data_IF_685953676235
#
_entry.id   IF_685953676235
#
_cell.length_a   1.000
_cell.length_b   1.000
_cell.length_c   1.000
_cell.angle_alpha   90.00
_cell.angle_beta   90.00
_cell.angle_gamma   90.00
#
_symmetry.space_group_name_H-M   'P 1'
#
loop_
_entity.id
_entity.type
_entity.pdbx_description
1 polymer ?
#
# COMPACT_ATOMS: atom_id res chain seq x y z
N UNK A 1 -0.61 -7.26 -0.40
CA UNK A 1 -1.94 -8.05 0.07
C UNK A 1 -3.10 -7.04 0.23
N UNK A 2 -4.04 -7.15 -0.48
CA UNK A 2 -5.26 -6.15 0.28
C UNK A 2 -6.36 -6.65 0.54
N UNK A 3 -6.26 -7.04 2.07
CA UNK A 3 -6.71 -8.57 3.02
C UNK A 3 -7.74 -7.67 3.35
N UNK A 4 -8.92 -8.52 2.99
CA UNK A 4 -10.38 -8.49 3.69
C UNK A 4 -10.87 -9.45 4.78
N UNK A 5 -11.31 -8.81 5.54
CA UNK A 5 -12.36 -10.14 6.53
C UNK A 5 -13.48 -9.41 6.79
N UNK A 6 -14.60 -10.13 7.26
CA UNK A 6 -15.90 -9.70 7.10
C UNK A 6 -16.23 -9.53 8.96
N UNK A 7 -16.60 -8.26 9.14
CA UNK A 7 -16.90 -8.27 11.02
C UNK A 7 -18.37 -7.58 10.96
N UNK A 8 -19.33 -8.16 11.47
CA UNK A 8 -21.05 -7.92 11.31
C UNK A 8 -21.21 -7.89 10.26
N UNK A 9 -21.51 -8.71 9.41
CA UNK A 9 -21.55 -8.50 7.92
C UNK A 9 -20.93 -7.24 6.93
N UNK A 10 -20.19 -6.88 7.88
CA UNK A 10 -19.54 -5.87 6.82
C UNK A 10 -18.42 -6.04 6.40
N UNK A 11 -17.48 -5.79 5.19
CA UNK A 11 -16.41 -6.34 4.78
C UNK A 11 -15.78 -5.06 5.35
N UNK A 12 -14.15 -5.57 5.80
CA UNK A 12 -13.17 -4.53 6.50
C UNK A 12 -11.72 -4.69 6.12
N UNK A 13 -11.12 -3.80 5.27
CA UNK A 13 -9.68 -4.13 4.93
C UNK A 13 -8.98 -4.26 6.42
N UNK A 14 -7.47 -4.98 6.20
CA UNK A 14 -6.96 -5.74 7.40
C UNK A 14 -5.94 -4.70 6.87
N UNK A 15 -4.99 -4.08 8.06
CA UNK A 15 -3.97 -3.16 7.58
C UNK A 15 -3.12 -3.31 8.90
N UNK A 16 -1.93 -3.05 8.68
CA UNK A 16 -0.88 -2.86 9.40
C UNK A 16 -0.14 -1.79 9.81
N UNK A 17 0.25 -1.47 10.93
CA UNK A 17 1.10 0.22 11.58
C UNK A 17 2.14 -0.65 11.44
N UNK A 18 3.69 0.10 10.74
CA UNK A 18 4.87 0.10 10.72
C UNK A 18 5.47 -0.21 11.91
N UNK A 19 6.92 -0.86 12.63
CA UNK A 19 7.39 -1.06 13.98
C UNK A 19 8.55 0.08 13.01
N UNK A 20 8.97 0.19 14.76
CA UNK A 20 9.63 1.97 15.01
C UNK A 20 11.40 1.09 14.28
N UNK A 21 11.49 -0.17 13.67
CA UNK A 21 12.66 -0.46 13.53
C UNK A 21 13.19 -0.77 12.39
N UNK A 22 11.88 -0.31 11.15
CA UNK A 22 11.81 -0.84 9.77
C UNK A 22 12.25 0.67 9.43
N UNK A 23 11.99 0.52 7.77
CA UNK A 23 12.14 1.96 6.92
C UNK A 23 10.55 2.22 7.16
N UNK A 24 10.33 3.71 6.82
CA UNK A 24 9.03 4.33 7.65
C UNK A 24 8.39 3.92 8.20
N UNK A 25 9.00 4.11 9.73
CA UNK A 25 7.93 3.28 10.88
C UNK A 25 6.66 4.62 11.15
N UNK A 26 5.66 3.64 11.63
CA UNK A 26 4.65 4.28 11.76
C UNK A 26 3.39 4.17 10.77
N UNK A 27 4.28 4.54 9.40
CA UNK A 27 3.14 4.43 8.00
C UNK A 27 2.13 3.42 8.30
N UNK A 28 1.16 3.14 8.06
CA UNK A 28 -0.22 2.20 7.89
C UNK A 28 0.40 1.65 6.17
N UNK A 29 0.20 0.56 6.15
CA UNK A 29 0.38 -0.42 4.83
C UNK A 29 -0.74 -1.39 4.62
N UNK A 30 -0.64 -1.97 3.93
CA UNK A 30 -1.31 -3.57 3.53
C UNK A 30 0.12 -4.33 3.97
N UNK A 31 -0.24 -5.58 4.61
CA UNK A 31 1.01 -6.37 4.35
C UNK A 31 1.13 -7.08 3.33
N UNK A 32 2.54 -7.06 2.96
CA UNK A 32 3.49 -7.64 1.63
C UNK A 32 5.02 -6.88 1.77
N UNK A 33 5.71 -7.22 1.19
CA UNK A 33 7.00 -6.77 0.89
C UNK A 33 8.03 -7.26 -0.58
N UNK A 34 8.58 -7.32 -0.69
CA UNK A 34 10.11 -7.98 -1.91
C UNK A 34 9.55 -9.41 -2.10
N UNK A 35 9.90 -9.25 -3.47
CA UNK A 35 10.18 -10.46 -4.28
C UNK A 35 11.62 -10.96 -4.00
N UNK A 36 11.72 -12.44 -3.39
CA UNK A 36 12.02 -13.09 -3.61
C UNK A 36 12.70 -13.70 -4.50
N UNK A 37 13.65 -14.50 -5.04
CA UNK A 37 14.56 -15.26 -6.00
C UNK A 37 13.88 -16.47 -6.14
N UNK A 38 12.92 -16.47 -7.32
CA UNK A 38 11.74 -17.84 -7.75
C UNK A 38 10.31 -18.12 -7.24
N UNK A 39 10.30 -16.24 -6.18
CA UNK A 39 9.07 -16.31 -6.17
C UNK A 39 8.29 -16.05 -7.45
N UNK A 40 6.89 -16.09 -7.55
CA UNK A 40 6.10 -14.90 -8.44
C UNK A 40 5.72 -14.32 -7.41
N UNK A 41 5.11 -13.10 -7.78
CA UNK A 41 4.63 -11.92 -7.04
C UNK A 41 3.49 -12.48 -6.07
N UNK A 42 2.26 -13.04 -6.34
CA UNK A 42 1.33 -13.91 -5.45
C UNK A 42 2.15 -14.82 -4.27
N UNK A 43 2.98 -15.54 -4.43
CA UNK A 43 3.77 -16.25 -3.61
C UNK A 43 4.24 -15.09 -2.36
N UNK A 44 4.88 -14.22 -3.22
CA UNK A 44 5.57 -13.27 -2.14
C UNK A 44 4.71 -12.29 -1.10
N UNK A 45 3.16 -12.09 -1.63
CA UNK A 45 2.20 -11.61 -1.42
C UNK A 45 1.60 -12.31 -0.07
N UNK A 46 1.78 -13.49 -0.13
CA UNK A 46 1.49 -14.66 0.78
C UNK A 46 2.21 -14.77 1.47
N UNK A 47 3.65 -15.14 1.12
CA UNK A 47 4.28 -15.45 2.87
C UNK A 47 5.04 -13.76 3.13
N UNK A 48 4.78 -13.11 2.97
CA UNK A 48 4.73 -11.43 3.12
C UNK A 48 3.88 -11.43 4.76
N UNK A 49 2.54 -11.83 4.05
CA UNK A 49 1.57 -11.59 4.91
C UNK A 49 1.42 -12.85 6.10
N UNK A 50 1.93 -14.07 5.86
CA UNK A 50 2.18 -14.84 6.73
C UNK A 50 3.26 -14.24 8.28
N UNK A 51 4.72 -13.90 7.40
CA UNK A 51 5.68 -13.28 7.99
C UNK A 51 5.42 -12.06 9.32
N UNK A 52 4.78 -11.07 8.57
CA UNK A 52 3.83 -9.99 8.90
C UNK A 52 2.77 -10.13 10.21
N UNK A 53 1.79 -11.38 9.82
CA UNK A 53 0.51 -11.27 10.68
C UNK A 53 0.46 -12.63 10.98
N UNK A 54 1.33 -13.63 10.74
CA UNK A 54 0.89 -15.07 11.12
C UNK A 54 0.02 -15.55 10.98
N UNK A 55 -0.62 -15.35 9.63
CA UNK A 55 -1.55 -15.59 8.87
C UNK A 55 -1.53 -16.71 8.32
N UNK A 56 -1.72 -17.83 8.04
CA UNK A 56 -0.86 -18.86 7.16
C UNK A 56 -1.61 -18.77 5.79
N UNK A 57 -0.94 -18.85 4.97
CA UNK A 57 -1.22 -19.02 3.39
C UNK A 57 -2.25 -19.47 3.13
N UNK A 58 -2.61 -20.91 3.72
CA UNK A 58 -3.19 -22.20 3.12
C UNK A 58 -5.09 -21.26 3.52
N UNK A 59 -5.07 -20.21 4.69
CA UNK A 59 -6.27 -19.81 5.12
C UNK A 59 -6.71 -18.71 4.34
N UNK A 60 -5.88 -17.83 3.73
CA UNK A 60 -5.70 -16.40 2.04
C UNK A 60 -6.48 -17.37 0.97
N UNK A 61 -8.15 -16.50 1.20
CA UNK A 61 -8.26 -17.04 -0.01
C UNK A 61 -8.26 -15.76 -1.25
N UNK A 62 -7.12 -15.93 -2.25
CA UNK A 62 -7.10 -14.97 -3.34
C UNK A 62 -8.19 -14.50 -4.03
N UNK A 63 -8.33 -13.35 -4.51
CA UNK A 63 -9.89 -13.06 -4.73
C UNK A 63 -9.81 -12.67 -6.81
N UNK A 64 -8.31 -11.95 -6.34
CA UNK A 64 -7.90 -11.28 -7.67
C UNK A 64 -6.54 -10.18 -7.18
N UNK A 65 -6.26 -10.00 -8.75
CA UNK A 65 -5.23 -8.95 -8.45
C UNK A 65 -5.91 -7.13 -9.21
N UNK A 66 -5.50 -5.97 -8.62
CA UNK A 66 -5.76 -5.25 -8.75
C UNK A 66 -5.00 -4.83 -9.71
N UNK A 67 -5.12 -3.21 -10.46
CA UNK A 67 -4.13 -2.75 -11.32
C UNK A 67 -2.71 -2.38 -10.42
N UNK A 68 -1.49 -2.51 -11.45
CA UNK A 68 -0.17 -2.45 -10.59
C UNK A 68 0.12 -0.83 -10.92
N UNK A 69 0.37 -0.84 -9.89
CA UNK A 69 1.57 0.42 -9.98
C UNK A 69 2.97 0.85 -10.07
N UNK A 70 3.30 2.13 -10.96
CA UNK A 70 4.93 2.19 -10.84
C UNK A 70 5.22 3.02 -9.94
N UNK A 71 6.51 2.95 -9.58
CA UNK A 71 6.35 4.05 -8.51
C UNK A 71 8.32 4.30 -8.79
N UNK A 72 8.74 5.59 -8.73
CA UNK A 72 10.06 6.21 -8.89
C UNK A 72 11.02 5.64 -7.78
N UNK A 73 10.21 4.83 -6.62
CA UNK A 73 11.62 4.28 -5.63
C UNK A 73 11.38 2.68 -5.41
N UNK A 74 10.12 1.97 -5.94
CA UNK A 74 9.55 1.00 -5.67
C UNK A 74 9.61 -0.22 -5.97
N UNK A 75 9.55 0.97 -7.84
CA UNK A 75 9.71 -0.27 -9.16
C UNK A 75 8.34 -0.23 -9.35
N UNK A 76 7.81 -1.55 -9.39
CA UNK A 76 6.32 -2.19 -9.94
C UNK A 76 5.54 -2.33 -8.79
N UNK A 77 4.50 -1.99 -7.87
CA UNK A 77 4.31 -2.78 -6.87
C UNK A 77 2.56 -3.55 -7.64
N UNK A 78 2.66 -4.68 -7.37
CA UNK A 78 1.25 -5.27 -7.86
C UNK A 78 0.61 -5.86 -6.72
N UNK A 79 -1.08 -5.23 -5.86
CA UNK A 79 -1.45 -5.34 -5.58
C UNK A 79 -2.71 -6.83 -5.74
N UNK A 80 -2.66 -7.74 -4.27
CA UNK A 80 -3.80 -8.80 -4.98
C UNK A 80 -4.90 -8.85 -3.55
N UNK A 81 -5.50 -8.91 -4.17
CA UNK A 81 -7.18 -8.90 -3.03
C UNK A 81 -7.01 -10.25 -2.53
N UNK A 82 -7.55 -10.14 -1.36
CA UNK A 82 -7.15 -11.70 -1.07
C UNK A 82 -8.80 -11.15 0.16
N UNK A 83 -9.28 -12.51 0.89
CA UNK A 83 -10.26 -12.46 1.97
C UNK A 83 -9.96 -13.46 3.25
N UNK A 84 -10.08 -13.19 4.54
CA UNK A 84 -9.67 -14.46 5.09
C UNK A 84 -11.12 -14.29 6.12
N UNK A 85 -11.71 -15.59 6.72
CA UNK A 85 -12.89 -15.33 7.66
C UNK A 85 -12.07 -14.44 8.92
N UNK A 86 -13.78 -14.15 9.51
CA UNK A 86 -13.48 -13.14 10.92
C UNK A 86 -12.33 -14.19 11.77
N UNK A 87 -13.14 -15.62 12.22
CA UNK A 87 -12.06 -16.45 13.26
C UNK A 87 -10.70 -16.75 12.46
N UNK A 88 -10.43 -16.38 11.67
CA UNK A 88 -9.09 -16.72 11.01
C UNK A 88 -8.56 -14.81 10.91
N UNK A 89 -8.52 -13.96 11.22
CA UNK A 89 -8.61 -12.79 11.03
C UNK A 89 -8.22 -12.46 13.13
N UNK A 90 -8.96 -13.31 13.67
CA UNK A 90 -8.48 -12.92 15.44
C UNK A 90 -7.31 -13.82 15.66
N UNK A 91 -7.02 -14.69 15.20
CA UNK A 91 -5.53 -15.54 15.49
C UNK A 91 -4.60 -14.27 14.92
N UNK A 92 -4.57 -13.51 13.85
CA UNK A 92 -3.06 -12.84 13.93
C UNK A 92 -2.67 -12.52 14.96
N UNK A 93 -1.19 -12.39 14.95
CA UNK A 93 0.03 -11.76 15.47
C UNK A 93 0.61 -11.27 14.79
N UNK A 94 0.38 -9.75 15.53
CA UNK A 94 1.94 -9.06 14.87
C UNK A 94 3.29 -9.67 14.93
N UNK A 95 4.29 -9.97 13.81
CA UNK A 95 5.79 -9.93 14.10
C UNK A 95 6.65 -8.31 14.36
N UNK A 96 6.69 -8.36 15.83
CA UNK A 96 6.94 -7.30 16.96
C UNK A 96 8.52 -6.42 16.07
N UNK A 97 8.86 -6.88 15.27
CA UNK A 97 10.10 -6.65 14.40
C UNK A 97 9.57 -5.97 13.12
N UNK A 98 8.61 -6.08 12.63
CA UNK A 98 7.96 -5.36 11.43
C UNK A 98 6.75 -4.69 11.45
N UNK A 99 5.73 -5.61 12.67
CA UNK A 99 4.45 -5.02 12.68
C UNK A 99 4.37 -4.05 14.30
N UNK A 100 4.18 -3.14 13.97
CA UNK A 100 3.62 -2.62 15.80
C UNK A 100 2.02 -2.58 15.66
N UNK A 101 0.92 -2.89 15.19
CA UNK A 101 -0.08 -2.95 15.47
C UNK A 101 -0.95 -3.78 13.89
N UNK A 102 -1.95 -4.49 14.08
CA UNK A 102 -2.63 -5.13 13.01
C UNK A 102 -4.25 -4.46 13.51
N UNK A 103 -5.06 -4.18 12.71
CA UNK A 103 -6.00 -3.16 12.84
C UNK A 103 -7.07 -3.33 11.72
N UNK A 104 -8.45 -3.01 11.99
CA UNK A 104 -9.27 -2.66 10.37
C UNK A 104 -9.86 -1.51 9.97
N UNK A 105 -10.20 -1.29 9.11
CA UNK A 105 -11.03 -0.06 8.17
C UNK A 105 -12.10 -0.66 7.82
N UNK A 106 -13.32 -0.57 7.77
CA UNK A 106 -14.91 -1.33 7.22
C UNK A 106 -14.48 -0.55 5.60
N UNK A 107 -14.60 -1.24 5.04
CA UNK A 107 -14.96 -0.43 3.41
C UNK A 107 -15.71 0.43 2.97
N UNK A 108 -17.01 0.26 3.57
CA UNK A 108 -18.11 1.46 3.64
C UNK A 108 -17.42 2.53 3.95
N UNK A 109 -16.31 2.75 4.60
CA UNK A 109 -15.58 4.08 5.20
C UNK A 109 -14.96 4.53 3.83
N UNK A 110 -13.96 4.24 3.30
CA UNK A 110 -13.51 4.00 1.73
C UNK A 110 -14.26 4.48 1.14
N UNK A 111 -15.85 3.68 0.24
CA UNK A 111 -17.01 4.22 -0.08
C UNK A 111 -17.52 5.44 -0.07
N UNK A 112 -17.35 5.98 1.52
CA UNK A 112 -18.37 7.05 1.49
C UNK A 112 -16.88 8.54 1.76
N UNK A 113 -15.98 8.02 1.73
CA UNK A 113 -14.81 9.35 2.29
C UNK A 113 -13.46 9.87 1.12
N UNK A 114 -13.99 10.95 0.88
CA UNK A 114 -13.08 11.42 -0.85
C UNK A 114 -11.71 11.42 0.42
N UNK A 115 -10.49 10.90 0.18
CA UNK A 115 -9.18 11.50 0.55
C UNK A 115 -9.00 12.76 0.31
N UNK A 116 -8.25 13.86 1.47
CA UNK A 116 -7.15 14.91 0.68
C UNK A 116 -6.83 14.47 0.26
N UNK A 117 -6.51 15.55 -0.41
CA UNK A 117 -5.54 15.67 -1.45
C UNK A 117 -3.93 16.99 -1.58
N UNK A 118 -3.01 15.96 -1.42
CA UNK A 118 -1.72 17.47 -1.36
C UNK A 118 -0.89 17.02 -2.47
N UNK A 119 -0.62 18.17 -2.97
CA UNK A 119 0.54 18.06 -4.00
C UNK A 119 2.01 17.75 -3.44
N UNK A 120 3.04 16.75 -3.99
CA UNK A 120 4.26 17.14 -3.99
C UNK A 120 4.96 17.31 -5.11
N UNK A 121 6.22 18.23 -5.11
CA UNK A 121 6.81 18.17 -5.97
C UNK A 121 8.16 17.80 -6.53
N UNK A 122 8.17 17.07 -7.61
CA UNK A 122 10.08 16.40 -7.61
C UNK A 122 10.51 17.00 -8.02
N UNK A 123 12.05 17.37 -8.10
CA UNK A 123 13.24 17.94 -8.84
C UNK A 123 14.06 17.17 -8.57
N UNK A 124 14.90 17.47 -9.63
CA UNK A 124 16.18 16.79 -9.52
C UNK A 124 17.32 17.69 -9.00
N UNK A 125 17.88 16.99 -8.03
CA UNK A 125 19.32 17.77 -7.40
C UNK A 125 19.92 16.77 -7.54
N UNK A 126 20.93 17.96 -7.93
CA UNK A 126 22.36 17.13 -8.53
C UNK A 126 23.44 16.76 -8.10
N UNK A 127 24.15 15.80 -8.06
CA UNK A 127 25.69 15.55 -7.26
C UNK A 127 26.75 17.13 -7.43
N UNK A 128 27.18 17.12 -6.40
CA UNK A 128 28.35 18.38 -6.47
C UNK A 128 29.72 17.92 -7.59
N UNK A 129 29.74 17.16 -8.23
CA UNK A 129 30.22 16.22 -9.62
C UNK A 129 29.74 16.34 -10.71
N UNK A 130 28.36 16.73 -10.66
CA UNK A 130 28.10 16.57 -11.86
C UNK A 130 28.17 17.42 -13.24
N UNK A 131 28.70 16.87 -13.65
CA UNK A 131 29.23 17.48 -15.49
C UNK A 131 28.17 18.15 -15.94
N UNK A 132 28.27 19.58 -15.61
CA UNK A 132 27.48 20.72 -16.36
C UNK A 132 27.90 21.13 -17.70
N UNK A 133 29.36 20.71 -17.44
CA UNK A 133 30.02 21.36 -19.23
C UNK A 133 30.14 20.37 -20.41
N UNK A 134 29.03 19.01 -19.84
CA UNK A 134 28.56 18.41 -21.38
C UNK A 134 27.37 18.35 -21.42
N UNK A 135 26.51 19.33 -20.66
CA UNK A 135 25.41 19.66 -21.63
C UNK A 135 25.05 21.06 -21.94
N UNK A 136 24.18 21.00 -22.91
CA UNK A 136 23.57 22.61 -23.57
C UNK A 136 22.88 23.20 -22.76
N UNK A 137 23.15 24.35 -21.95
CA UNK A 137 22.68 25.80 -20.70
C UNK A 137 23.32 25.65 -19.39
N UNK A 138 24.08 23.94 -19.44
CA UNK A 138 25.32 23.85 -18.20
C UNK A 138 24.50 23.99 -16.82
N UNK A 139 25.13 25.01 -16.50
CA UNK A 139 24.21 25.17 -14.70
C UNK A 139 22.63 25.62 -14.91
N UNK A 140 22.35 26.48 -16.16
CA UNK A 140 21.29 27.08 -16.29
C UNK A 140 20.74 25.75 -16.75
N UNK A 141 20.76 24.58 -17.40
CA UNK A 141 19.72 23.32 -17.56
C UNK A 141 18.44 23.70 -17.12
N UNK A 142 17.47 23.21 -17.52
CA UNK A 142 16.03 23.45 -17.33
C UNK A 142 15.82 22.50 -16.88
N UNK A 143 16.06 21.59 -16.14
CA UNK A 143 15.87 20.27 -15.37
C UNK A 143 14.31 20.28 -15.11
N UNK A 144 13.33 19.17 -15.55
CA UNK A 144 12.30 18.88 -15.29
C UNK A 144 11.69 18.14 -13.87
N UNK A 145 10.80 19.23 -13.62
CA UNK A 145 9.71 18.62 -12.52
C UNK A 145 8.53 17.94 -12.73
N UNK A 146 8.49 17.01 -11.79
CA UNK A 146 7.13 16.39 -11.73
C UNK A 146 6.40 16.93 -10.54
N UNK A 147 5.14 16.89 -10.46
CA UNK A 147 4.37 17.10 -9.57
C UNK A 147 2.94 15.39 -9.44
N UNK A 148 3.07 14.70 -8.34
CA UNK A 148 2.05 14.09 -8.00
C UNK A 148 1.32 14.30 -6.48
N UNK A 149 -0.02 13.56 -7.11
CA UNK A 149 -0.92 13.87 -5.66
C UNK A 149 -0.99 12.74 -5.00
N UNK A 150 -0.65 13.30 -3.23
CA UNK A 150 -0.58 12.39 -2.38
C UNK A 150 -2.24 12.19 -1.81
N UNK A 151 -2.79 10.67 -1.75
CA UNK A 151 -3.70 10.61 -1.18
C UNK A 151 -3.70 10.80 0.75
N UNK A 152 -4.73 10.98 1.09
CA UNK A 152 -4.42 11.10 2.70
C UNK A 152 -6.02 10.34 3.32
N UNK A 153 -6.56 9.31 3.94
CA UNK A 153 -7.36 9.37 4.82
C UNK A 153 -7.01 9.18 6.54
N UNK A 154 -8.07 10.07 7.15
CA UNK A 154 -7.94 9.53 8.50
C UNK A 154 -8.93 8.89 8.82
N UNK A 155 -8.53 7.56 9.60
CA UNK A 155 -9.52 6.48 10.40
C UNK A 155 -9.02 6.16 11.66
N UNK A 156 -9.92 6.77 12.91
CA UNK A 156 -9.67 6.36 14.20
C UNK A 156 -7.83 7.02 14.70
N UNK A 157 -7.51 8.27 14.10
CA UNK A 157 -6.42 8.26 14.54
C UNK A 157 -4.85 7.49 13.82
N UNK A 158 -5.56 6.69 12.50
CA UNK A 158 -4.26 6.21 12.10
C UNK A 158 -4.63 6.86 10.45
N UNK A 159 -3.38 7.36 10.44
CA UNK A 159 -3.47 8.01 8.94
C UNK A 159 -2.86 7.02 7.85
N UNK A 160 -3.72 7.14 6.85
CA UNK A 160 -3.67 6.10 5.50
C UNK A 160 -3.23 6.90 4.64
N UNK A 161 -2.08 6.85 3.80
CA UNK A 161 -1.99 7.78 2.97
C UNK A 161 -0.48 7.26 1.99
N UNK A 162 0.04 8.09 0.98
CA UNK A 162 1.08 7.16 -0.28
C UNK A 162 0.19 6.17 -1.05
N UNK A 163 1.40 5.06 -0.88
CA UNK A 163 0.72 3.81 -1.50
C UNK A 163 -0.06 3.37 -1.49
N UNK A 164 -0.43 3.32 0.05
CA UNK A 164 -2.07 2.38 0.86
C UNK A 164 -2.80 3.40 0.22
N UNK A 165 -2.68 4.32 0.28
CA UNK A 165 -4.05 5.21 0.23
C UNK A 165 -4.40 5.00 -1.57
N UNK A 166 -3.65 5.39 -2.21
CA UNK A 166 -3.60 4.92 -3.81
C UNK A 166 -4.05 3.71 -4.55
N UNK A 167 -3.85 2.49 -3.87
CA UNK A 167 -4.00 1.23 -3.96
C UNK A 167 -5.63 1.18 -3.64
N UNK A 168 -5.99 1.63 -2.23
CA UNK A 168 -7.15 1.65 -1.82
C UNK A 168 -8.20 2.64 -2.69
N UNK A 169 -7.62 4.16 -3.26
CA UNK A 169 -9.03 4.48 -4.32
C UNK A 169 -9.15 3.80 -5.51
N UNK A 170 -8.03 3.11 -6.01
CA UNK A 170 -8.03 2.19 -7.50
C UNK A 170 -8.75 1.28 -7.25
N UNK A 171 -9.09 0.57 -5.85
CA UNK A 171 -10.18 -0.82 -5.34
C UNK A 171 -11.34 0.05 -5.24
N UNK A 172 -11.42 1.14 -4.43
CA UNK A 172 -12.64 2.05 -4.95
C UNK A 172 -13.44 2.15 -6.03
N UNK A 173 -13.01 2.83 -6.58
CA UNK A 173 -12.95 3.18 -8.64
C UNK A 173 -13.50 2.14 -9.16
N UNK A 174 -12.77 0.79 -8.85
CA UNK A 174 -13.33 -0.16 -9.77
C UNK A 174 -14.66 -1.04 -9.16
N UNK A 175 -14.71 -0.96 -7.75
CA UNK A 175 -15.77 -1.12 -7.20
C UNK A 175 -17.19 -0.25 -7.70
N UNK A 176 -17.06 0.62 -7.93
CA UNK A 176 -17.60 1.74 -8.22
C UNK A 176 -17.94 2.00 -9.63
N UNK A 177 -17.26 1.63 -10.99
CA UNK A 177 -17.42 1.38 -12.08
C UNK A 177 -17.99 0.14 -12.43
N UNK A 178 -17.87 -1.00 -11.44
CA UNK A 178 -18.54 -2.30 -11.78
C UNK A 178 -20.21 -2.28 -11.29
N UNK A 179 -20.60 -1.29 -11.08
CA UNK A 179 -21.88 -1.22 -10.65
C UNK A 179 -22.64 -2.12 -9.38
N UNK A 180 -21.54 -2.79 -8.48
CA UNK A 180 -21.41 -3.36 -7.48
C UNK A 180 -22.47 -2.94 -6.22
N UNK A 181 -23.94 -3.53 -5.92
CA UNK A 181 -24.24 -3.19 -4.81
C UNK A 181 -24.12 -3.58 -3.40
N UNK A 182 -22.86 -3.19 -2.31
CA UNK A 182 -22.67 -3.56 -1.59
C UNK A 182 -23.90 -3.26 -0.32
#
# INVERSE_FOLDING_TARGET
LALLTEIGGELHFILTKRAAGVNQPGDVCFPGGHREQGETLVETALRETEEEIGISQKDIRLLGKSDFMLTIYRGMIQPYIAYIPYEIYKTAVPNPKEVAEIFTVPLRFFLKTEPERHDTVWKVIESPDFPYEKIEGGKNYPFSKSKTTQLFYEYNGHIIWGFTAQVLRNIIEILNESKLKF
#
